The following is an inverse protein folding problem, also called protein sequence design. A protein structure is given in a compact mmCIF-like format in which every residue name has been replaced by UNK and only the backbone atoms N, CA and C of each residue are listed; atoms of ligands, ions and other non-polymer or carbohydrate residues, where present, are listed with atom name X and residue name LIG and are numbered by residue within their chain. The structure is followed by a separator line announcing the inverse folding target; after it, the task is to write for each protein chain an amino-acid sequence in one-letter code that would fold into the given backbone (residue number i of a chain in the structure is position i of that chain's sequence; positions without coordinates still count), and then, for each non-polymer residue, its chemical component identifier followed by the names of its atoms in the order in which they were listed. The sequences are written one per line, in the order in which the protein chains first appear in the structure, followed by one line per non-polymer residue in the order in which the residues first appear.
data_IF_589809047612
#
_entry.id   IF_589809047612
#
_cell.length_a   1.000
_cell.length_b   1.000
_cell.length_c   1.000
_cell.angle_alpha   90.00
_cell.angle_beta   90.00
_cell.angle_gamma   90.00
#
_symmetry.space_group_name_H-M   'P 1'
#
loop_
_entity.id
_entity.type
_entity.pdbx_description
1 polymer ?
#
# COMPACT_ATOMS: atom_id res chain seq x y z
N UNK A 1 11.05 6.22 3.25
CA UNK A 1 9.08 5.68 3.60
C UNK A 1 9.32 4.55 2.30
N UNK A 2 9.33 4.79 1.14
CA UNK A 2 9.53 3.61 -0.02
C UNK A 2 10.46 2.76 -0.02
N UNK A 3 11.98 3.07 0.10
CA UNK A 3 13.09 2.21 0.55
C UNK A 3 12.81 1.41 1.50
N UNK A 4 12.33 1.36 2.67
CA UNK A 4 12.18 1.32 3.84
C UNK A 4 10.99 -0.08 3.31
N UNK A 5 10.02 0.68 2.90
CA UNK A 5 8.76 -0.61 2.03
C UNK A 5 9.71 -1.38 1.21
N UNK A 6 10.17 -0.72 0.09
CA UNK A 6 10.83 -2.09 -0.45
C UNK A 6 11.53 -3.36 -0.05
N UNK A 7 12.11 -2.80 1.20
CA UNK A 7 12.91 -3.68 1.97
C UNK A 7 12.29 -4.48 2.77
N UNK A 8 11.13 -4.16 2.71
CA UNK A 8 10.04 -4.51 4.10
C UNK A 8 10.38 -4.38 5.71
N UNK A 9 11.13 -3.43 5.80
CA UNK A 9 11.42 -2.53 7.07
C UNK A 9 10.40 -2.32 7.43
N UNK A 10 8.98 -2.87 8.25
CA UNK A 10 8.47 -2.40 8.71
C UNK A 10 8.49 -1.50 10.02
N UNK A 11 9.23 -1.77 11.01
CA UNK A 11 9.70 -0.31 11.56
C UNK A 11 9.77 0.78 11.26
N UNK A 12 11.08 0.88 10.26
CA UNK A 12 11.02 2.11 9.71
C UNK A 12 9.63 2.30 9.00
N UNK A 13 9.39 1.89 8.34
CA UNK A 13 7.82 1.95 7.66
C UNK A 13 6.63 3.09 8.62
N UNK A 14 6.87 2.55 9.40
CA UNK A 14 5.74 2.87 11.19
C UNK A 14 6.37 4.34 11.15
N UNK A 15 7.62 3.96 11.20
CA UNK A 15 8.20 5.69 11.89
C UNK A 15 7.98 7.23 11.09
N UNK A 16 7.67 6.73 9.88
CA UNK A 16 7.30 7.57 8.50
C UNK A 16 5.58 7.70 8.65
N UNK A 17 4.78 6.89 10.00
CA UNK A 17 3.19 7.40 9.56
C UNK A 17 2.79 8.29 10.82
N UNK A 18 1.83 9.20 10.69
CA UNK A 18 1.24 9.71 11.72
C UNK A 18 0.36 8.37 12.96
N UNK A 19 0.61 8.90 14.24
CA UNK A 19 -0.39 7.92 14.56
C UNK A 19 -1.95 7.70 14.14
N UNK A 20 -2.41 8.83 13.72
CA UNK A 20 -3.75 9.03 13.28
C UNK A 20 -4.00 9.03 11.41
N UNK A 21 -2.91 8.23 10.86
CA UNK A 21 -2.63 8.05 9.35
C UNK A 21 -3.38 7.50 8.94
N UNK A 22 -4.00 8.00 8.15
CA UNK A 22 -5.31 6.65 7.30
C UNK A 22 -4.24 6.05 5.99
N UNK A 23 -4.50 4.78 5.98
CA UNK A 23 -4.08 4.08 4.65
C UNK A 23 -5.42 3.59 3.97
N UNK A 24 -5.25 4.12 2.17
CA UNK A 24 -6.64 2.95 1.64
C UNK A 24 -6.31 2.80 0.27
N UNK A 25 -6.06 1.73 -0.11
CA UNK A 25 -6.16 1.33 -1.35
C UNK A 25 -7.43 1.46 -2.08
N UNK A 26 -7.24 2.73 -3.24
CA UNK A 26 -8.76 3.32 -3.48
C UNK A 26 -9.13 1.88 -4.81
N UNK A 27 -8.96 0.62 -4.97
CA UNK A 27 -9.11 0.02 -5.76
C UNK A 27 -10.58 -1.05 -5.21
N UNK A 28 -10.26 -1.29 -3.52
CA UNK A 28 -11.13 -1.69 -2.85
C UNK A 28 -11.65 -0.67 -1.62
N UNK A 29 -11.74 0.62 -2.39
CA UNK A 29 -12.86 1.36 -1.52
C UNK A 29 -12.19 1.71 -0.04
N UNK A 30 -12.86 3.37 0.39
CA UNK A 30 -12.20 3.79 1.78
C UNK A 30 -12.82 3.12 2.79
N UNK A 31 -13.40 2.09 2.60
CA UNK A 31 -14.56 1.45 3.60
C UNK A 31 -13.48 -0.13 4.56
N UNK A 32 -12.64 -0.38 3.58
CA UNK A 32 -11.63 -0.89 3.71
C UNK A 32 -10.35 -0.35 3.60
N UNK A 33 -9.95 0.82 4.41
CA UNK A 33 -8.96 1.58 5.09
C UNK A 33 -8.15 0.83 6.43
N UNK A 34 -7.13 1.30 6.75
CA UNK A 34 -6.40 1.23 7.95
C UNK A 34 -5.91 2.15 8.67
N UNK A 35 -5.94 2.10 10.19
CA UNK A 35 -5.61 3.48 10.57
C UNK A 35 -4.29 3.47 12.04
N UNK A 36 -3.52 4.66 11.99
CA UNK A 36 -2.58 4.87 12.02
C UNK A 36 -1.29 3.34 12.21
N UNK A 37 0.29 3.51 12.48
CA UNK A 37 0.94 2.98 11.69
C UNK A 37 1.03 1.23 11.66
N UNK A 38 0.74 0.37 13.15
CA UNK A 38 0.43 -0.97 13.43
C UNK A 38 -0.68 -1.42 12.16
N UNK A 39 -1.64 -0.91 12.24
CA UNK A 39 -2.87 -1.13 11.54
C UNK A 39 -2.46 -1.13 9.66
N UNK A 40 -1.85 -0.31 9.44
CA UNK A 40 -1.35 0.46 8.45
C UNK A 40 -0.27 -1.41 8.09
N UNK A 41 0.62 -1.25 8.76
CA UNK A 41 2.02 -2.45 8.58
C UNK A 41 0.31 -3.94 8.41
N UNK A 42 -0.53 -3.74 9.13
CA UNK A 42 -0.91 -5.37 8.89
C UNK A 42 -1.51 -5.58 8.05
N UNK A 43 -1.91 -4.45 7.09
CA UNK A 43 -3.20 -4.28 5.78
C UNK A 43 -1.62 -4.51 5.08
N UNK A 44 -0.90 -3.73 4.71
CA UNK A 44 0.26 -4.07 3.53
C UNK A 44 1.14 -5.48 3.76
N UNK A 45 0.68 -5.92 5.07
CA UNK A 45 1.19 -7.28 4.61
C UNK A 45 0.92 -8.23 4.35
N UNK A 46 -0.47 -7.93 4.22
CA UNK A 46 -1.76 -8.99 3.54
C UNK A 46 -1.05 -9.57 1.86
N UNK A 47 -0.84 -8.01 1.36
CA UNK A 47 -0.05 -8.38 0.29
C UNK A 47 1.31 -8.79 -0.15
N UNK A 48 2.14 -8.12 0.66
CA UNK A 48 3.58 -8.35 0.35
C UNK A 48 3.85 -9.14 1.07
N UNK A 49 4.04 -10.20 2.61
CA UNK A 49 4.59 -10.85 3.12
C UNK A 49 4.56 -12.46 2.19
N UNK A 50 3.42 -13.19 1.47
CA UNK A 50 3.60 -13.90 0.88
C UNK A 50 4.93 -14.19 -0.49
N UNK A 51 5.07 -12.83 -0.99
CA UNK A 51 5.93 -12.37 -2.08
C UNK A 51 7.19 -12.90 -1.51
N UNK A 52 7.95 -13.58 -2.60
CA UNK A 52 9.03 -14.17 -2.96
C UNK A 52 10.04 -12.39 -2.73
N UNK A 53 9.51 -11.63 -3.75
CA UNK A 53 10.41 -9.95 -4.10
C UNK A 53 9.28 -9.61 -4.29
N UNK A 54 9.74 -7.96 -3.92
CA UNK A 54 9.00 -7.03 -3.99
C UNK A 54 10.17 -6.16 -3.90
N UNK A 55 9.82 -4.83 -5.35
CA UNK A 55 10.30 -4.16 -5.83
C UNK A 55 10.10 -2.35 -5.90
N UNK A 56 10.65 -1.78 -5.49
CA UNK A 56 9.78 -0.15 -5.90
C UNK A 56 11.01 0.10 -6.95
N UNK A 57 10.04 0.74 -7.78
CA UNK A 57 11.05 1.45 -8.97
C UNK A 57 10.52 2.82 -9.09
N UNK A 58 11.54 4.15 -9.58
CA UNK A 58 11.46 5.19 -9.06
C UNK A 58 10.75 5.67 -10.34
N UNK A 59 9.97 7.10 -10.05
CA UNK A 59 8.66 7.66 -11.19
C UNK A 59 8.94 8.90 -10.74
N UNK A 60 7.57 9.75 -11.07
CA UNK A 60 7.77 11.28 -11.13
C UNK A 60 6.83 11.76 -9.46
N UNK A 61 7.91 12.57 -9.07
CA UNK A 61 7.47 12.80 -7.77
C UNK A 61 7.13 14.31 -7.60
N UNK A 62 6.13 14.82 -7.41
CA UNK A 62 5.70 15.82 -7.55
C UNK A 62 5.40 16.60 -5.83
N UNK A 63 5.71 18.00 -5.56
CA UNK A 63 4.83 18.40 -3.94
C UNK A 63 4.06 19.71 -4.25
N UNK A 64 3.09 19.83 -3.86
CA UNK A 64 2.37 21.15 -3.47
C UNK A 64 1.81 21.13 -1.90
N UNK A 65 2.83 21.96 -0.96
CA UNK A 65 2.41 21.82 0.40
C UNK A 65 2.81 20.43 0.72
N UNK A 66 1.62 20.39 1.97
CA UNK A 66 1.53 19.19 2.13
C UNK A 66 1.49 18.26 1.44
N UNK A 67 1.03 18.22 0.44
CA UNK A 67 0.25 17.25 -0.43
C UNK A 67 1.64 16.47 -1.27
N UNK A 68 1.84 15.33 -1.14
CA UNK A 68 2.54 14.64 -2.35
C UNK A 68 1.97 13.56 -3.05
N UNK A 69 2.41 13.67 -4.49
CA UNK A 69 2.03 12.82 -5.70
C UNK A 69 3.08 11.80 -6.27
N UNK A 70 3.20 10.40 -5.96
CA UNK A 70 4.27 9.87 -6.28
C UNK A 70 3.95 8.83 -7.91
N UNK A 71 3.41 8.88 -9.11
CA UNK A 71 3.39 7.70 -9.78
C UNK A 71 5.23 7.74 -10.07
N UNK A 72 4.61 5.98 -9.46
CA UNK A 72 5.37 4.86 -9.76
C UNK A 72 5.42 3.03 -10.38
N UNK A 73 6.29 2.64 -10.35
CA UNK A 73 5.84 1.45 -10.33
C UNK A 73 5.79 0.25 -9.19
N UNK A 74 5.58 -0.97 -9.00
CA UNK A 74 5.79 -2.03 -8.03
C UNK A 74 5.96 -3.34 -9.03
N UNK A 75 7.35 -4.33 -9.13
CA UNK A 75 7.52 -5.54 -9.57
C UNK A 75 7.34 -6.32 -8.08
N UNK A 76 5.93 -7.30 -8.22
CA UNK A 76 5.61 -8.31 -7.48
C UNK A 76 5.96 -9.96 -7.90
N UNK A 77 6.48 -10.82 -7.36
CA UNK A 77 7.44 -11.90 -7.28
C UNK A 77 6.52 -12.55 -6.42
N UNK A 78 5.71 -13.94 -6.81
CA UNK A 78 5.45 -14.67 -5.63
C UNK A 78 6.36 -16.21 -5.56
N UNK A 79 6.18 -16.88 -4.95
CA UNK A 79 7.01 -17.92 -4.42
C UNK A 79 6.89 -19.03 -5.30
N UNK A 80 5.61 -19.24 -6.04
CA UNK A 80 5.29 -19.90 -7.47
C UNK A 80 5.69 -19.55 -8.42
N UNK A 81 5.83 -18.28 -8.83
CA UNK A 81 7.19 -17.66 -10.12
C UNK A 81 6.26 -16.63 -10.63
N UNK A 82 5.11 -16.78 -10.44
CA UNK A 82 4.06 -15.40 -11.31
C UNK A 82 5.01 -13.96 -10.90
N UNK A 83 4.52 -13.30 -11.83
CA UNK A 83 5.09 -12.01 -11.40
C UNK A 83 4.35 -10.89 -12.28
N UNK A 84 4.14 -9.43 -11.14
CA UNK A 84 3.40 -8.61 -11.91
C UNK A 84 4.61 -7.38 -11.71
N UNK A 85 3.88 -6.66 -12.62
CA UNK A 85 4.15 -4.90 -12.36
C UNK A 85 3.24 -4.14 -12.70
N UNK A 86 3.00 -3.47 -11.32
CA UNK A 86 1.45 -2.59 -10.95
C UNK A 86 2.03 -1.00 -11.26
N UNK A 87 1.23 -0.26 -11.63
CA UNK A 87 1.66 1.25 -11.90
C UNK A 87 0.73 1.91 -11.03
N UNK A 88 1.23 2.26 -10.12
CA UNK A 88 0.50 3.17 -9.05
C UNK A 88 0.91 5.07 -8.94
N UNK A 89 -0.29 5.56 -8.34
CA UNK A 89 -0.19 6.65 -8.60
C UNK A 89 -0.42 7.28 -6.53
N UNK A 90 0.47 7.04 -6.20
CA UNK A 90 -0.13 7.62 -4.41
C UNK A 90 0.25 9.12 -4.07
N UNK A 91 -1.06 9.11 -3.00
CA UNK A 91 -1.54 10.79 -3.07
C UNK A 91 -0.89 10.36 -1.11
N UNK A 92 0.61 11.44 -0.52
CA UNK A 92 0.38 11.78 0.44
C UNK A 92 -0.05 12.84 0.99
N UNK A 93 -0.45 12.95 2.22
CA UNK A 93 -0.44 14.17 2.95
C UNK A 93 0.61 14.35 4.02
N UNK A 94 1.49 14.83 3.90
CA UNK A 94 2.57 14.99 5.43
C UNK A 94 2.82 16.09 6.20
N UNK A 95 2.54 16.41 7.27
CA UNK A 95 2.86 16.73 8.54
C UNK A 95 3.42 16.84 9.35
N UNK A 96 4.31 17.90 9.71
CA UNK A 96 5.20 17.32 10.65
C UNK A 96 6.42 16.37 10.74
N UNK A 97 6.91 16.54 9.04
CA UNK A 97 7.54 14.93 8.71
C UNK A 97 6.84 13.66 9.45
N UNK A 98 5.63 13.30 9.20
CA UNK A 98 5.16 12.55 9.12
C UNK A 98 3.84 12.23 8.15
N UNK A 99 3.40 11.16 7.36
CA UNK A 99 2.27 11.11 6.79
C UNK A 99 1.17 10.96 7.56
N UNK A 100 -0.18 11.94 7.03
CA UNK A 100 -1.00 11.63 7.64
C UNK A 100 -2.13 11.40 6.85
N UNK A 101 -2.13 10.98 5.57
CA UNK A 101 -3.39 10.38 4.37
C UNK A 101 -2.24 9.55 3.52
N UNK A 102 -2.31 8.04 3.03
CA UNK A 102 -2.00 7.71 2.11
C UNK A 102 -3.10 6.84 1.29
N UNK A 103 -2.71 7.43 0.15
CA UNK A 103 -4.14 6.91 -0.96
C UNK A 103 -3.21 5.95 -2.13
N UNK A 104 -3.29 4.94 -2.10
CA UNK A 104 -2.93 4.36 -3.64
C UNK A 104 -3.75 3.89 -4.65
N UNK A 105 -3.91 4.71 -5.44
CA UNK A 105 -4.41 4.39 -7.17
C UNK A 105 -3.98 3.04 -8.48
N UNK A 106 -4.23 2.32 -8.31
CA UNK A 106 -3.70 1.43 -8.91
C UNK A 106 -4.80 0.37 -10.35
N UNK A 107 -4.50 -0.56 -11.27
CA UNK A 107 -5.36 -1.21 -11.20
C UNK A 107 -5.76 -2.40 -10.84
N UNK A 108 -6.45 -2.77 -10.36
CA UNK A 108 -7.05 -3.94 -9.87
C UNK A 108 -7.05 -5.48 -10.21
N UNK A 109 -8.14 -5.17 -11.43
CA UNK A 109 -8.12 -6.49 -12.61
C UNK A 109 -6.61 -6.30 -13.50
N UNK A 110 -5.56 -6.02 -13.40
CA UNK A 110 -4.07 -5.67 -13.78
C UNK A 110 -4.12 -6.89 -13.31
N UNK A 111 -3.94 -6.12 -11.66
CA UNK A 111 -2.80 -7.25 -10.99
C UNK A 111 -3.42 -8.71 -11.14
N UNK A 112 -4.89 -9.05 -10.84
CA UNK A 112 -5.76 -9.93 -10.73
C UNK A 112 -5.35 -10.88 -11.65
N UNK A 113 -4.90 -10.63 -13.02
CA UNK A 113 -4.56 -11.04 -14.04
C UNK A 113 -3.26 -11.23 -14.46
N UNK A 114 -2.10 -10.87 -13.69
CA UNK A 114 -1.16 -11.42 -13.15
C UNK A 114 -0.73 -12.19 -12.08
N UNK A 115 -1.41 -11.89 -11.08
CA UNK A 115 -1.47 -13.26 -10.01
C UNK A 115 -1.80 -14.37 -10.26
N UNK A 116 -1.57 -15.05 -9.20
CA UNK A 116 -1.86 -16.54 -9.18
C UNK A 116 -2.99 -16.60 -8.97
N UNK A 117 -3.83 -17.94 -9.71
CA UNK A 117 -5.15 -18.13 -9.83
C UNK A 117 -5.64 -18.18 -8.12
N UNK A 118 -5.23 -18.75 -7.68
CA UNK A 118 -5.90 -18.54 -5.91
C UNK A 118 -5.95 -17.58 -5.01
N UNK A 119 -4.89 -16.16 -5.87
CA UNK A 119 -4.52 -15.21 -4.98
C UNK A 119 -5.90 -14.23 -4.63
N UNK A 120 -6.98 -14.03 -4.85
CA UNK A 120 -8.26 -13.81 -4.51
C UNK A 120 -9.08 -14.45 -3.45
N UNK A 121 -8.72 -15.49 -3.48
CA UNK A 121 -8.70 -16.52 -2.45
C UNK A 121 -8.13 -16.68 -1.14
N UNK A 122 -7.06 -16.36 -1.34
CA UNK A 122 -6.19 -16.31 -0.23
C UNK A 122 -6.36 -14.48 0.13
N UNK A 123 -6.50 -13.55 -0.58
CA UNK A 123 -6.77 -11.96 -0.08
C UNK A 123 -8.41 -12.48 0.97
N UNK A 124 -9.32 -13.18 0.38
CA UNK A 124 -10.60 -13.13 1.07
C UNK A 124 -10.53 -14.21 2.42
N UNK A 125 -9.22 -14.41 2.71
CA UNK A 125 -8.96 -15.39 3.56
C UNK A 125 -8.20 -14.45 4.81
N UNK A 126 -7.64 -13.24 4.60
CA UNK A 126 -6.95 -12.79 5.44
C UNK A 126 -7.58 -12.22 6.63
N UNK A 127 -6.75 -11.93 7.52
CA UNK A 127 -7.27 -11.18 8.95
C UNK A 127 -7.75 -10.08 8.54
N UNK A 128 -8.91 -9.00 8.58
CA UNK A 128 -9.46 -7.89 8.55
C UNK A 128 -9.83 -6.79 9.78
N UNK A 129 -9.05 -7.58 11.15
CA UNK A 129 -9.52 -6.83 12.11
C UNK A 129 -8.73 -5.59 12.37
N UNK A 130 -8.04 -5.25 11.41
CA UNK A 130 -7.75 -3.91 11.09
C UNK A 130 -8.19 -2.93 10.88
N UNK A 131 -9.55 -3.63 9.77
CA UNK A 131 -10.40 -2.70 9.07
C UNK A 131 -10.84 -1.62 9.82
N UNK A 132 -10.60 -0.29 9.14
CA UNK A 132 -11.64 0.93 9.47
C UNK A 132 -12.10 1.92 8.60
N UNK A 133 -13.39 1.83 8.73
CA UNK A 133 -14.17 2.58 7.79
C UNK A 133 -13.74 3.95 7.34
N UNK A 134 -13.25 4.35 6.88
CA UNK A 134 -12.96 5.90 5.93
C UNK A 134 -13.62 6.75 5.47
N UNK A 135 -14.83 6.13 4.93
CA UNK A 135 -15.81 6.79 4.16
C UNK A 135 -16.39 8.09 4.93
N UNK A 136 -16.40 9.02 4.20
CA UNK A 136 -16.42 10.73 4.51
C UNK A 136 -15.29 11.35 5.09
N UNK A 137 -14.01 10.64 5.56
CA UNK A 137 -12.92 11.46 5.96
C UNK A 137 -12.11 11.74 4.63
N UNK A 138 -12.11 10.98 3.73
CA UNK A 138 -10.82 10.82 2.59
C UNK A 138 -11.51 11.31 0.86
#
# INVERSE_FOLDING_TARGET
MWKALSERDWDTVKSHLADDCIYADMPVGAAAAARGPEDIVKRLKIGLEPLASYVNHDGLLVADGATVMYEHSETWEWRTGETAVLRFVTVHHVQNDRITLWKDYWDFTSMVNQAPPDWLEQLAKADTSWVFDAAGLI
#
